data_IF_454237328530
#
_entry.id   IF_454237328530
#
_cell.length_a   1.000
_cell.length_b   1.000
_cell.length_c   1.000
_cell.angle_alpha   90.00
_cell.angle_beta   90.00
_cell.angle_gamma   90.00
#
_symmetry.space_group_name_H-M   'P 1'
#
loop_
_entity.id
_entity.type
_entity.pdbx_description
1 polymer ?
#
# COMPACT_ATOMS: atom_id res chain seq x y z
N UNK A 1 10.99 -14.03 -8.16
CA UNK A 1 9.65 -13.22 -7.83
C UNK A 1 10.02 -12.53 -6.25
N UNK A 2 9.42 -11.04 -6.19
CA UNK A 2 10.17 -9.98 -4.90
C UNK A 2 9.21 -10.52 -3.74
N UNK A 3 10.34 -10.74 -2.66
CA UNK A 3 9.41 -11.12 -1.31
C UNK A 3 8.62 -10.02 -0.36
N UNK A 4 8.84 -9.05 -0.70
CA UNK A 4 8.07 -8.13 0.00
C UNK A 4 8.15 -7.04 -0.88
N UNK A 5 7.22 -6.28 -0.88
CA UNK A 5 6.32 -5.01 -1.48
C UNK A 5 6.24 -3.86 -0.20
N UNK A 6 6.94 -2.53 -0.74
CA UNK A 6 6.07 -1.59 -0.16
C UNK A 6 5.55 -0.55 -1.01
N UNK A 7 4.11 -0.26 -0.57
CA UNK A 7 3.30 0.74 -1.25
C UNK A 7 3.12 1.77 -0.25
N UNK A 8 3.20 3.31 -1.56
CA UNK A 8 3.66 4.43 -0.57
C UNK A 8 2.53 5.36 -0.97
N UNK A 9 1.67 6.11 -0.08
CA UNK A 9 0.47 6.50 0.22
C UNK A 9 -0.92 5.23 0.00
N UNK A 10 -1.84 6.13 1.29
CA UNK A 10 -2.96 5.65 1.39
C UNK A 10 -4.21 5.56 0.13
N UNK A 11 -3.94 6.23 -0.80
CA UNK A 11 -4.73 6.55 -1.92
C UNK A 11 -5.65 5.28 -2.31
N UNK A 12 -6.87 5.68 -3.10
CA UNK A 12 -7.43 4.29 -3.68
C UNK A 12 -6.74 3.48 -4.56
N UNK A 13 -6.22 4.07 -5.73
CA UNK A 13 -5.30 3.69 -6.55
C UNK A 13 -3.95 2.87 -6.16
N UNK A 14 -3.21 3.21 -4.45
CA UNK A 14 -2.22 2.42 -4.16
C UNK A 14 -2.73 1.64 -3.37
N UNK A 15 -4.18 1.62 -2.41
CA UNK A 15 -4.50 0.31 -1.82
C UNK A 15 -4.87 -0.60 -2.74
N UNK A 16 -5.63 -1.03 -4.23
CA UNK A 16 -5.75 -1.52 -5.71
C UNK A 16 -3.95 -2.33 -5.70
N UNK A 17 -3.32 -1.24 -5.63
CA UNK A 17 -1.25 -1.92 -5.71
C UNK A 17 -1.57 -2.44 -4.27
N UNK A 18 -1.62 -2.77 -3.64
CA UNK A 18 -1.49 -2.86 -2.69
C UNK A 18 -1.77 -4.85 -2.04
N UNK A 19 -3.34 -4.74 -2.76
CA UNK A 19 -4.24 -5.51 -2.66
C UNK A 19 -3.29 -6.53 -3.84
N UNK A 20 -3.18 -6.00 -4.84
CA UNK A 20 -2.31 -6.46 -6.64
C UNK A 20 -1.34 -7.44 -5.54
N UNK A 21 -0.42 -6.77 -5.16
CA UNK A 21 0.72 -7.61 -4.61
C UNK A 21 0.88 -8.15 -4.07
N UNK A 22 -0.78 -8.12 -2.66
CA UNK A 22 -1.15 -9.25 -1.54
C UNK A 22 -1.47 -10.74 -2.45
N UNK A 23 -2.43 -10.12 -3.44
CA UNK A 23 -2.99 -11.48 -4.38
C UNK A 23 -1.66 -12.03 -5.38
N UNK A 24 -0.29 -11.72 -5.69
CA UNK A 24 0.84 -12.38 -6.20
C UNK A 24 1.70 -13.28 -4.83
N UNK A 25 1.07 -13.08 -3.30
CA UNK A 25 1.89 -13.53 -2.36
C UNK A 25 3.07 -12.50 -2.32
N UNK A 26 3.06 -11.79 -2.32
CA UNK A 26 4.03 -10.28 -1.88
C UNK A 26 3.98 -9.63 -0.34
N UNK A 27 4.28 -9.57 -0.01
CA UNK A 27 4.62 -9.65 1.50
C UNK A 27 4.30 -7.75 1.66
N UNK A 28 2.94 -7.37 2.04
CA UNK A 28 2.71 -5.61 1.33
C UNK A 28 2.86 -5.00 2.35
N UNK A 29 3.33 -3.55 2.45
CA UNK A 29 3.29 -3.03 4.00
C UNK A 29 2.81 -1.37 2.99
N UNK A 30 1.78 -0.84 3.42
CA UNK A 30 1.61 0.83 2.73
C UNK A 30 1.92 1.40 4.03
N UNK A 31 2.67 2.77 3.69
CA UNK A 31 2.88 3.59 4.45
C UNK A 31 2.03 4.92 4.05
N UNK A 32 1.10 5.32 4.97
CA UNK A 32 0.16 6.99 4.84
C UNK A 32 0.85 7.47 5.88
N UNK A 33 1.11 9.21 5.04
CA UNK A 33 1.83 9.76 5.85
C UNK A 33 0.74 10.68 6.60
N UNK A 34 -0.65 10.33 6.14
CA UNK A 34 -1.91 10.91 6.94
C UNK A 34 -2.22 10.10 7.81
N UNK A 35 -2.91 10.57 8.84
CA UNK A 35 -3.85 9.85 10.21
C UNK A 35 -4.55 8.86 9.59
N UNK A 36 -5.01 8.54 8.27
CA UNK A 36 -6.12 7.81 7.67
C UNK A 36 -5.74 7.66 6.37
N UNK A 37 -6.21 6.61 6.25
CA UNK A 37 -6.48 6.38 4.33
C UNK A 37 -7.40 6.84 3.83
N UNK A 38 -7.75 7.51 2.42
CA UNK A 38 -8.51 7.85 1.75
C UNK A 38 -9.32 9.16 2.19
N UNK A 39 -8.37 9.90 2.89
CA UNK A 39 -8.51 11.36 3.90
C UNK A 39 -9.29 12.18 2.69
N UNK A 40 -9.03 12.18 1.47
CA UNK A 40 -9.75 13.08 0.55
C UNK A 40 -11.58 12.75 0.20
N UNK A 41 -11.66 11.45 0.54
CA UNK A 41 -13.01 10.68 -0.07
C UNK A 41 -13.63 9.70 1.29
N UNK A 42 -13.29 9.89 2.61
CA UNK A 42 -13.91 9.50 3.45
C UNK A 42 -13.54 10.20 4.44
N UNK A 43 -14.53 10.16 5.60
CA UNK A 43 -14.42 10.39 7.14
C UNK A 43 -13.63 9.59 7.93
N UNK A 44 -13.77 10.35 9.23
CA UNK A 44 -13.20 9.27 10.13
C UNK A 44 -13.70 7.81 10.35
N UNK A 45 -15.08 8.14 10.61
CA UNK A 45 -15.58 6.37 10.78
C UNK A 45 -15.33 5.46 9.51
N UNK A 46 -15.60 6.18 7.98
CA UNK A 46 -15.67 5.40 7.01
C UNK A 46 -13.98 4.88 6.58
N UNK A 47 -13.04 5.48 7.19
CA UNK A 47 -11.37 5.08 7.05
C UNK A 47 -11.70 3.86 8.07
N UNK A 48 -11.94 4.31 9.37
CA UNK A 48 -12.27 3.22 10.29
C UNK A 48 -12.53 1.90 9.72
N UNK A 49 -13.48 1.86 8.78
CA UNK A 49 -13.95 0.42 8.27
C UNK A 49 -12.88 0.00 6.97
N UNK A 50 -12.51 1.45 6.29
CA UNK A 50 -11.52 0.97 5.46
C UNK A 50 -10.10 0.24 5.78
N UNK A 51 -9.78 0.47 7.00
CA UNK A 51 -8.60 0.21 7.90
C UNK A 51 -8.48 -1.43 8.53
N UNK A 52 -9.89 -1.40 8.89
CA UNK A 52 -10.26 -2.99 9.66
C UNK A 52 -9.78 -4.29 8.67
N UNK A 53 -10.58 -3.75 6.86
CA UNK A 53 -10.83 -4.17 5.67
C UNK A 53 -9.04 -4.83 5.52
N UNK A 54 -8.13 -3.37 5.18
CA UNK A 54 -7.21 -3.58 4.85
C UNK A 54 -6.26 -4.97 5.69
N UNK A 55 -6.41 -4.67 7.11
CA UNK A 55 -5.81 -5.37 8.63
C UNK A 55 -5.87 -6.87 8.09
N UNK A 56 -7.50 -6.83 7.89
CA UNK A 56 -8.18 -8.11 7.98
C UNK A 56 -7.90 -9.70 6.59
N UNK A 57 -7.39 -8.66 5.74
CA UNK A 57 -6.75 -9.06 4.46
C UNK A 57 -5.57 -9.40 4.41
N UNK A 58 -4.53 -8.98 5.55
CA UNK A 58 -3.24 -9.65 5.82
C UNK A 58 -2.00 -7.96 5.56
N UNK A 59 -2.66 -7.20 4.81
CA UNK A 59 -1.86 -6.03 4.60
C UNK A 59 -1.51 -5.13 5.95
N UNK A 60 -0.19 -5.25 5.91
CA UNK A 60 -0.08 -4.60 6.79
C UNK A 60 -0.01 -2.89 6.80
N UNK A 61 -0.40 -1.78 7.47
CA UNK A 61 -0.37 -0.37 6.92
C UNK A 61 0.43 0.48 8.30
N UNK A 62 1.26 1.45 8.33
CA UNK A 62 1.60 2.56 8.77
C UNK A 62 1.14 3.79 8.56
N UNK A 63 -0.31 4.07 9.13
CA UNK A 63 -0.56 5.29 9.18
C UNK A 63 0.17 6.79 9.84
N UNK A 64 0.43 7.83 9.76
CA UNK A 64 1.19 9.01 10.42
C UNK A 64 2.48 8.87 9.77
N UNK A 65 2.78 8.01 9.21
CA UNK A 65 4.61 7.35 8.82
C UNK A 65 5.10 7.65 7.48
N UNK A 66 5.67 8.27 7.25
CA UNK A 66 6.64 8.58 5.90
C UNK A 66 7.36 7.94 6.20
N UNK A 67 7.52 6.46 4.52
CA UNK A 67 8.39 5.73 4.22
C UNK A 67 10.00 6.66 3.88
N UNK A 68 10.76 6.49 4.63
CA UNK A 68 12.31 6.82 4.09
C UNK A 68 12.83 5.84 3.26
N UNK A 69 13.15 5.45 2.39
CA UNK A 69 13.79 5.01 1.18
C UNK A 69 15.26 4.05 1.78
N UNK A 70 15.34 3.09 1.91
CA UNK A 70 16.39 2.45 2.45
C UNK A 70 17.87 2.92 1.66
N UNK A 71 18.97 3.00 2.33
CA UNK A 71 20.12 3.00 1.94
C UNK A 71 20.78 2.37 0.73
N UNK A 72 19.98 0.89 0.90
CA UNK A 72 20.77 -0.15 0.83
C UNK A 72 19.41 -1.35 -0.15
N UNK A 73 18.84 -0.40 -0.86
CA UNK A 73 18.29 -1.50 -2.15
C UNK A 73 16.54 -1.62 -2.00
N UNK A 74 16.10 -1.80 -3.15
CA UNK A 74 14.76 -1.98 -3.43
C UNK A 74 14.63 -1.56 -4.75
N UNK A 75 13.69 -1.73 -5.39
CA UNK A 75 13.34 -0.85 -7.21
C UNK A 75 12.41 -0.66 -7.05
N UNK A 76 12.43 0.77 -6.94
CA UNK A 76 11.11 2.12 -7.06
C UNK A 76 10.14 1.68 -8.38
N UNK A 77 9.22 1.60 -8.37
CA UNK A 77 8.18 1.50 -9.57
C UNK A 77 7.05 2.64 -9.54
N UNK A 78 7.10 3.45 -10.14
CA UNK A 78 5.73 4.17 -10.13
C UNK A 78 4.37 3.11 -10.57
N UNK A 79 2.96 3.94 -10.52
CA UNK A 79 2.02 3.16 -10.71
C UNK A 79 1.72 2.16 -11.93
N UNK A 80 2.14 3.21 -12.51
CA UNK A 80 2.08 2.99 -14.41
C UNK A 80 2.88 2.02 -15.16
N UNK A 81 3.86 2.18 -13.88
CA UNK A 81 4.96 0.81 -14.27
C UNK A 81 4.68 -0.74 -13.70
N UNK A 82 3.85 -0.60 -13.06
CA UNK A 82 3.31 -1.84 -11.81
C UNK A 82 2.44 -2.27 -12.85
N UNK A 83 1.19 -2.34 -13.15
CA UNK A 83 0.59 -2.79 -14.07
C UNK A 83 1.31 -4.23 -15.42
N UNK A 84 2.08 -3.55 -15.98
CA UNK A 84 2.68 -4.17 -16.77
C UNK A 84 3.45 -5.33 -16.53
N UNK A 85 4.02 -5.17 -14.96
CA UNK A 85 5.40 -6.36 -14.91
C UNK A 85 4.66 -7.13 -13.96
N UNK A 86 3.52 -7.05 -13.30
CA UNK A 86 1.67 -7.70 -12.76
C UNK A 86 1.65 -8.87 -13.74
N UNK A 87 1.68 -8.31 -15.15
CA UNK A 87 0.79 -9.84 -15.53
C UNK A 87 1.87 -10.44 -16.56
N UNK A 88 2.95 -10.22 -16.69
CA UNK A 88 4.22 -10.97 -17.32
C UNK A 88 5.26 -11.88 -16.33
#
# INVERSE_FOLDING_TARGET
IAKSAVVIGGRLVRLEIAKATLDLGIKTTIYERNAQVLARQLGSEGAVVVLREIVKRGIKILCDKKYNYPPHGGIKYHVDQISKKITE
#
